data_IF_929332003249
#
_entry.id   IF_929332003249
#
_cell.length_a   1.000
_cell.length_b   1.000
_cell.length_c   1.000
_cell.angle_alpha   90.00
_cell.angle_beta   90.00
_cell.angle_gamma   90.00
#
_symmetry.space_group_name_H-M   'P 1'
#
loop_
_entity.id
_entity.type
_entity.pdbx_description
1 polymer ?
#
# COMPACT_ATOMS: atom_id res chain seq x y z
N UNK A 1 11.82 -5.01 50.96
CA UNK A 1 10.73 -5.49 50.06
C UNK A 1 9.89 -4.73 50.27
N UNK A 2 9.07 -3.67 49.31
CA UNK A 2 7.98 -2.90 49.65
C UNK A 2 6.90 -3.22 47.95
N UNK A 3 5.26 -3.60 48.73
CA UNK A 3 4.19 -3.75 47.53
C UNK A 3 4.32 -2.86 46.35
N UNK A 4 4.51 -2.83 45.09
CA UNK A 4 3.53 -2.05 44.34
C UNK A 4 2.52 -1.24 44.49
N UNK A 5 3.22 0.15 43.58
CA UNK A 5 2.41 1.15 43.76
C UNK A 5 0.79 1.26 42.66
N UNK A 6 -0.19 1.55 43.49
CA UNK A 6 -1.26 1.23 42.64
C UNK A 6 -1.30 1.90 41.94
N UNK A 7 -2.65 1.30 40.66
CA UNK A 7 -3.37 1.77 39.62
C UNK A 7 -4.14 3.13 39.80
N UNK A 8 -3.94 4.12 39.14
CA UNK A 8 -4.60 5.66 38.91
C UNK A 8 -5.44 5.75 38.20
N UNK A 9 -6.43 4.67 38.16
CA UNK A 9 -8.06 4.69 37.74
C UNK A 9 -8.48 4.05 38.46
N UNK A 10 -9.76 4.79 38.87
CA UNK A 10 -10.67 4.64 39.38
C UNK A 10 -12.02 3.63 38.56
N UNK A 11 -11.79 2.66 38.16
CA UNK A 11 -12.62 0.74 37.27
C UNK A 11 -14.08 1.07 37.85
N UNK A 12 -15.08 0.55 37.00
CA UNK A 12 -16.34 0.44 37.84
C UNK A 12 -16.18 -0.76 39.45
N UNK A 13 -14.97 -1.39 39.50
CA UNK A 13 -14.67 -2.61 40.58
C UNK A 13 -14.80 -1.29 42.03
N UNK A 14 -14.38 -0.47 41.53
CA UNK A 14 -14.72 0.78 43.02
C UNK A 14 -15.96 1.27 43.94
N UNK A 15 -17.59 0.98 42.45
CA UNK A 15 -18.77 0.85 43.22
C UNK A 15 -19.35 -0.25 43.58
N UNK A 16 -19.99 -0.35 44.45
CA UNK A 16 -20.33 -1.39 45.29
C UNK A 16 -21.17 -2.56 44.53
N UNK A 17 -21.84 -2.07 43.26
CA UNK A 17 -22.92 -2.76 42.52
C UNK A 17 -21.68 -2.65 41.11
N UNK A 18 -21.00 -1.59 40.85
CA UNK A 18 -20.23 -1.75 39.77
C UNK A 18 -21.46 -0.83 38.34
N UNK A 19 -21.86 -0.92 37.98
CA UNK A 19 -23.01 -0.26 37.96
C UNK A 19 -23.30 1.30 37.64
N UNK A 20 -23.55 2.35 36.90
CA UNK A 20 -24.18 3.71 37.12
C UNK A 20 -25.49 3.90 37.37
N UNK A 21 -25.36 4.67 38.49
CA UNK A 21 -26.93 4.61 38.93
C UNK A 21 -26.53 6.07 39.29
N UNK A 22 -27.83 6.52 38.76
CA UNK A 22 -28.66 8.07 38.51
C UNK A 22 -29.07 8.76 40.01
N UNK A 23 -29.51 7.75 40.92
CA UNK A 23 -30.13 8.14 41.64
C UNK A 23 -29.04 8.98 43.02
N UNK A 24 -29.71 9.80 43.36
CA UNK A 24 -28.50 11.23 43.96
C UNK A 24 -28.08 10.90 45.40
N UNK A 25 -28.73 9.78 45.97
CA UNK A 25 -28.59 9.34 47.49
C UNK A 25 -28.18 7.86 47.32
N UNK A 26 -27.77 7.32 46.50
CA UNK A 26 -27.22 6.21 46.36
C UNK A 26 -25.52 5.98 46.25
N UNK A 27 -24.84 5.20 47.01
CA UNK A 27 -23.48 5.37 47.19
C UNK A 27 -22.54 5.13 45.76
N UNK A 28 -23.23 4.73 45.01
CA UNK A 28 -22.27 4.39 43.83
C UNK A 28 -22.78 5.59 42.61
N UNK A 29 -23.51 6.44 43.13
CA UNK A 29 -24.13 7.83 42.60
C UNK A 29 -22.85 8.68 42.04
N UNK A 30 -22.54 8.67 40.62
CA UNK A 30 -21.67 9.77 39.75
C UNK A 30 -22.49 11.06 39.51
N UNK A 31 -22.03 12.33 39.68
CA UNK A 31 -22.65 13.21 39.05
C UNK A 31 -21.76 13.43 37.74
N UNK A 32 -22.82 13.55 36.51
CA UNK A 32 -22.25 13.88 35.21
C UNK A 32 -21.78 15.15 35.24
N UNK A 33 -20.74 15.65 34.68
CA UNK A 33 -19.99 16.84 34.34
C UNK A 33 -20.45 17.26 33.34
N UNK A 34 -20.49 16.38 32.48
CA UNK A 34 -20.86 16.48 30.56
C UNK A 34 -22.40 16.53 30.68
N UNK A 35 -22.73 17.52 30.04
CA UNK A 35 -24.18 17.50 29.13
C UNK A 35 -24.76 16.10 28.91
N UNK A 36 -25.24 15.63 28.48
CA UNK A 36 -26.04 14.27 27.79
C UNK A 36 -26.61 15.25 26.90
N UNK A 37 -26.29 14.88 25.87
CA UNK A 37 -27.12 14.83 24.61
C UNK A 37 -27.72 13.49 24.48
N UNK A 38 -29.14 13.88 23.72
CA UNK A 38 -30.01 12.82 24.10
C UNK A 38 -29.55 11.11 22.88
N UNK A 39 -29.64 9.95 23.68
CA UNK A 39 -28.69 8.93 22.95
C UNK A 39 -29.21 8.43 21.42
N UNK A 40 -29.87 8.98 20.74
CA UNK A 40 -30.92 8.48 19.65
C UNK A 40 -30.45 8.56 18.37
N UNK A 41 -28.54 9.52 18.18
CA UNK A 41 -28.40 9.69 17.17
C UNK A 41 -27.19 8.29 17.21
N UNK A 42 -26.68 7.81 18.17
CA UNK A 42 -25.38 6.65 18.35
C UNK A 42 -26.02 5.52 17.55
N UNK A 43 -27.06 4.63 17.90
CA UNK A 43 -27.72 3.62 17.45
C UNK A 43 -28.24 3.52 16.18
N UNK A 44 -28.03 4.73 15.39
CA UNK A 44 -28.47 4.71 13.78
C UNK A 44 -27.85 4.63 13.00
N UNK A 45 -26.11 5.61 13.73
CA UNK A 45 -25.37 5.62 13.12
C UNK A 45 -24.09 4.29 12.91
N UNK A 46 -24.37 3.42 14.17
CA UNK A 46 -24.18 1.98 14.39
C UNK A 46 -24.74 0.97 13.27
N UNK A 47 -26.11 0.92 13.19
CA UNK A 47 -26.68 0.32 11.94
C UNK A 47 -26.42 0.83 10.60
N UNK A 48 -26.23 1.88 10.02
CA UNK A 48 -26.10 2.37 8.90
C UNK A 48 -24.69 1.71 8.58
N UNK A 49 -23.18 1.94 9.64
CA UNK A 49 -22.25 1.28 9.36
C UNK A 49 -22.28 -0.26 8.86
N UNK A 50 -23.05 -0.93 10.21
CA UNK A 50 -23.03 -2.69 9.94
C UNK A 50 -23.62 -2.96 8.92
N UNK A 51 -24.54 -1.98 7.82
CA UNK A 51 -25.01 -2.33 6.83
C UNK A 51 -24.12 -2.23 5.55
N UNK A 52 -23.64 -1.45 5.80
CA UNK A 52 -22.56 -1.00 4.35
C UNK A 52 -21.56 -2.32 4.82
N UNK A 53 -21.01 -2.58 5.77
CA UNK A 53 -20.15 -4.11 6.16
C UNK A 53 -20.40 -4.90 5.65
N UNK A 54 -21.80 -5.39 5.77
CA UNK A 54 -22.35 -6.25 5.34
C UNK A 54 -22.44 -6.22 3.42
N UNK A 55 -22.67 -5.39 3.10
CA UNK A 55 -22.60 -5.42 1.57
C UNK A 55 -21.38 -5.55 1.14
N UNK A 56 -20.19 -5.08 1.86
CA UNK A 56 -19.09 -5.19 1.12
C UNK A 56 -18.35 -6.66 1.39
N UNK A 57 -19.24 -7.30 2.42
CA UNK A 57 -18.52 -8.73 2.43
C UNK A 57 -19.15 -9.72 1.51
N UNK A 58 -20.28 -9.06 0.86
CA UNK A 58 -20.99 -10.07 -0.50
C UNK A 58 -20.46 -10.27 -1.64
N UNK A 59 -19.53 -8.62 -2.36
CA UNK A 59 -19.22 -8.21 -3.56
C UNK A 59 -17.78 -9.12 -3.63
N UNK A 60 -17.36 -9.66 -2.77
CA UNK A 60 -16.04 -10.16 -2.83
C UNK A 60 -15.74 -12.03 -2.73
N UNK A 61 -16.89 -12.48 -3.65
CA UNK A 61 -16.48 -14.12 -3.91
C UNK A 61 -15.59 -14.56 -5.04
N UNK A 62 -13.90 -14.42 -4.61
CA UNK A 62 -13.06 -14.89 -5.80
C UNK A 62 -14.25 -16.27 -6.51
N UNK A 63 -14.22 -16.48 -7.54
CA UNK A 63 -14.68 -17.49 -8.47
C UNK A 63 -13.45 -18.41 -8.24
N UNK A 64 -14.11 -19.37 -7.65
CA UNK A 64 -12.84 -20.83 -8.10
C UNK A 64 -12.69 -21.55 -9.06
N UNK A 65 -11.28 -20.56 -9.40
CA UNK A 65 -10.93 -21.64 -10.82
C UNK A 65 -9.98 -22.56 -10.44
N UNK A 66 -10.90 -24.04 -11.11
CA UNK A 66 -10.74 -24.86 -10.98
C UNK A 66 -9.12 -25.55 -12.01
N UNK A 67 -8.26 -25.83 -11.16
CA UNK A 67 -6.99 -25.78 -11.67
C UNK A 67 -6.65 -26.78 -12.78
N UNK A 68 -6.99 -27.01 -14.32
CA UNK A 68 -6.62 -27.61 -14.81
C UNK A 68 -5.86 -28.53 -14.98
N UNK A 69 -4.83 -29.63 -14.83
CA UNK A 69 -3.91 -29.97 -14.93
C UNK A 69 -3.19 -29.94 -16.32
N UNK A 70 -2.09 -29.63 -16.31
CA UNK A 70 -1.54 -30.10 -17.98
C UNK A 70 -1.06 -31.77 -17.91
N UNK A 71 -1.02 -32.54 -19.27
CA UNK A 71 -0.98 -33.87 -19.46
C UNK A 71 0.90 -33.95 -19.15
N UNK A 72 1.04 -34.84 -18.08
CA UNK A 72 2.23 -35.10 -18.30
C UNK A 72 2.65 -36.11 -18.96
N UNK A 73 3.64 -35.94 -19.74
CA UNK A 73 4.67 -36.79 -20.36
C UNK A 73 5.82 -36.53 -21.05
N UNK A 74 6.94 -37.25 -20.44
CA UNK A 74 8.20 -37.69 -20.85
C UNK A 74 9.28 -36.53 -20.76
N UNK A 75 10.62 -37.56 -20.45
CA UNK A 75 11.51 -37.20 -19.78
C UNK A 75 12.17 -36.19 -20.74
N UNK A 76 13.51 -35.38 -20.60
CA UNK A 76 14.55 -34.59 -21.01
C UNK A 76 15.69 -35.31 -21.62
N UNK A 77 16.36 -34.80 -22.54
CA UNK A 77 17.66 -34.96 -23.51
C UNK A 77 18.24 -35.91 -23.14
N UNK A 78 18.64 -36.67 -24.17
CA UNK A 78 19.68 -37.41 -25.00
C UNK A 78 20.62 -35.98 -25.51
N UNK A 79 21.54 -35.43 -24.93
CA UNK A 79 22.65 -35.05 -26.19
C UNK A 79 22.98 -35.76 -27.35
N UNK A 80 23.04 -34.98 -28.12
CA UNK A 80 24.23 -35.81 -29.78
C UNK A 80 25.38 -35.44 -29.83
N UNK A 81 26.11 -36.12 -29.05
CA UNK A 81 27.61 -36.34 -28.80
C UNK A 81 27.97 -35.94 -30.18
N UNK A 82 28.42 -34.95 -29.89
CA UNK A 82 29.38 -34.30 -31.48
C UNK A 82 30.50 -35.68 -31.79
N UNK A 83 30.22 -36.47 -32.37
CA UNK A 83 31.15 -37.76 -32.79
C UNK A 83 32.20 -37.07 -34.02
N UNK A 84 33.13 -36.21 -33.45
CA UNK A 84 34.36 -36.43 -34.56
C UNK A 84 34.95 -37.83 -34.96
N UNK A 85 34.41 -37.43 -36.02
CA UNK A 85 34.91 -38.91 -37.09
C UNK A 85 35.76 -37.59 -38.13
N UNK A 86 37.17 -37.84 -37.68
CA UNK A 86 38.22 -37.77 -38.50
C UNK A 86 37.68 -38.23 -39.68
N UNK A 87 37.66 -37.16 -41.12
CA UNK A 87 37.71 -37.99 -42.38
C UNK A 87 39.14 -38.13 -42.86
N UNK A 88 39.12 -39.68 -43.17
CA UNK A 88 40.49 -40.09 -43.75
C UNK A 88 40.28 -39.58 -45.27
N UNK A 89 41.60 -38.47 -45.51
CA UNK A 89 41.76 -38.30 -46.35
C UNK A 89 41.94 -39.35 -47.59
N UNK A 90 41.00 -39.15 -48.50
CA UNK A 90 40.08 -39.99 -49.78
C UNK A 90 41.57 -38.93 -50.87
N UNK A 91 42.25 -39.84 -51.68
CA UNK A 91 43.08 -39.96 -52.83
C UNK A 91 42.00 -39.09 -54.21
N UNK A 92 42.30 -37.81 -54.17
CA UNK A 92 41.86 -36.65 -55.01
C UNK A 92 42.52 -37.40 -56.05
N UNK A 93 41.17 -38.48 -57.01
CA UNK A 93 41.18 -38.66 -58.30
C UNK A 93 40.09 -37.42 -59.40
N UNK A 94 40.99 -36.78 -60.07
CA UNK A 94 40.69 -35.58 -60.77
C UNK A 94 39.46 -35.98 -61.79
N UNK A 95 39.17 -37.03 -61.75
CA UNK A 95 38.67 -37.76 -63.18
C UNK A 95 37.44 -38.38 -62.95
N UNK A 96 36.09 -37.49 -62.83
CA UNK A 96 34.95 -38.09 -62.90
C UNK A 96 34.22 -36.71 -62.58
N UNK A 97 34.01 -35.75 -62.87
CA UNK A 97 33.15 -34.26 -63.05
C UNK A 97 32.04 -34.31 -63.65
N UNK A 98 31.11 -34.57 -63.39
CA UNK A 98 29.77 -34.85 -64.43
C UNK A 98 30.01 -33.53 -64.11
N UNK A 99 29.65 -33.25 -66.06
CA UNK A 99 29.54 -32.17 -66.75
C UNK A 99 28.04 -31.34 -66.25
N UNK A 100 28.30 -30.49 -66.56
CA UNK A 100 27.10 -29.83 -66.33
C UNK A 100 26.08 -30.21 -67.02
N UNK A 101 25.05 -30.78 -67.36
CA UNK A 101 23.73 -31.11 -67.77
C UNK A 101 22.67 -29.66 -67.33
N UNK A 102 22.96 -28.21 -69.22
CA UNK A 102 22.29 -27.16 -68.87
C UNK A 102 20.54 -27.73 -68.40
N UNK A 103 20.13 -28.72 -68.46
CA UNK A 103 18.55 -29.29 -68.28
C UNK A 103 17.91 -29.28 -67.39
N UNK A 104 17.97 -28.69 -66.14
CA UNK A 104 17.14 -28.29 -64.76
C UNK A 104 16.15 -27.28 -65.44
N UNK A 105 15.18 -27.97 -66.11
CA UNK A 105 13.93 -27.24 -65.88
C UNK A 105 13.38 -27.42 -64.90
N UNK A 106 13.43 -26.18 -63.90
CA UNK A 106 13.01 -25.33 -62.78
C UNK A 106 11.70 -26.00 -62.89
N UNK A 107 10.87 -26.88 -63.45
CA UNK A 107 9.06 -27.10 -63.30
C UNK A 107 8.66 -26.27 -61.45
N UNK A 108 8.48 -24.96 -61.58
CA UNK A 108 8.06 -24.42 -60.59
C UNK A 108 6.29 -24.88 -60.82
N UNK A 109 6.16 -26.11 -60.23
CA UNK A 109 4.46 -25.89 -60.04
C UNK A 109 3.77 -24.70 -59.69
N UNK A 110 2.80 -24.44 -60.90
CA UNK A 110 2.34 -23.33 -59.98
C UNK A 110 1.12 -23.22 -58.98
N UNK A 111 0.76 -24.75 -58.63
CA UNK A 111 1.01 -24.82 -56.96
C UNK A 111 1.58 -24.89 -55.96
N UNK A 112 2.99 -25.19 -56.19
CA UNK A 112 3.89 -24.38 -54.75
C UNK A 112 4.28 -22.92 -54.93
N UNK A 113 4.39 -22.61 -56.21
CA UNK A 113 4.23 -20.66 -55.90
C UNK A 113 3.30 -20.03 -55.37
N UNK A 114 1.85 -20.73 -56.04
CA UNK A 114 0.46 -20.22 -54.82
C UNK A 114 1.07 -20.22 -53.37
N UNK A 115 1.26 -21.56 -53.33
CA UNK A 115 1.54 -21.56 -51.60
C UNK A 115 2.68 -20.89 -51.19
N UNK A 116 3.79 -20.90 -51.89
CA UNK A 116 4.56 -19.72 -51.47
C UNK A 116 4.24 -18.55 -51.46
N UNK A 117 3.53 -17.48 -52.40
CA UNK A 117 2.54 -16.38 -52.33
C UNK A 117 1.70 -16.28 -50.91
N UNK A 118 1.16 -17.30 -50.91
CA UNK A 118 -0.05 -17.63 -49.14
C UNK A 118 0.84 -17.60 -48.08
N UNK A 119 1.73 -17.82 -48.03
CA UNK A 119 2.97 -17.96 -46.78
C UNK A 119 3.36 -16.54 -46.73
N UNK A 120 4.22 -16.08 -48.04
CA UNK A 120 4.65 -14.81 -47.95
C UNK A 120 3.80 -14.00 -46.90
N UNK A 121 2.53 -14.12 -47.56
CA UNK A 121 1.33 -12.93 -47.07
C UNK A 121 1.10 -13.16 -45.78
N UNK A 122 1.07 -14.12 -45.14
CA UNK A 122 0.69 -14.98 -43.57
C UNK A 122 2.01 -14.56 -43.12
N UNK A 123 3.06 -14.85 -43.28
CA UNK A 123 4.33 -13.95 -42.67
C UNK A 123 4.54 -12.72 -42.29
N UNK A 124 3.56 -11.62 -43.53
CA UNK A 124 3.67 -10.28 -43.22
C UNK A 124 2.58 -9.64 -42.43
N UNK A 125 1.46 -10.96 -42.77
CA UNK A 125 0.29 -10.53 -41.15
C UNK A 125 1.03 -10.64 -39.91
N UNK A 126 1.36 -11.81 -39.84
CA UNK A 126 2.30 -12.01 -38.40
C UNK A 126 3.24 -10.94 -38.10
N UNK A 127 4.13 -10.58 -38.80
CA UNK A 127 5.24 -9.51 -38.64
C UNK A 127 4.56 -8.51 -38.31
N UNK A 128 3.54 -7.63 -39.05
CA UNK A 128 2.34 -6.42 -38.32
C UNK A 128 1.80 -6.64 -37.29
N UNK A 129 1.24 -8.02 -36.56
CA UNK A 129 0.46 -7.80 -35.67
C UNK A 129 1.65 -7.69 -34.77
N UNK A 130 2.52 -8.48 -34.67
CA UNK A 130 3.94 -8.35 -33.72
C UNK A 130 4.27 -6.82 -33.69
N UNK A 131 4.95 -6.10 -34.63
CA UNK A 131 4.94 -5.03 -34.32
C UNK A 131 4.05 -3.99 -33.45
N UNK A 132 2.41 -4.39 -33.81
CA UNK A 132 1.47 -3.84 -33.18
C UNK A 132 1.94 -4.36 -31.27
N UNK A 133 1.57 -5.48 -31.37
CA UNK A 133 1.68 -6.11 -29.75
C UNK A 133 2.80 -5.31 -29.02
N UNK A 134 4.45 -5.32 -29.71
CA UNK A 134 5.29 -4.45 -29.16
C UNK A 134 4.97 -3.21 -29.01
N UNK A 135 4.33 -2.54 -30.05
CA UNK A 135 3.79 -1.16 -29.64
C UNK A 135 2.67 -0.99 -29.06
N UNK A 136 1.91 -1.68 -28.22
CA UNK A 136 0.40 -1.76 -27.30
C UNK A 136 1.76 -2.10 -25.88
N UNK A 137 2.45 -2.95 -25.73
CA UNK A 137 3.49 -3.40 -24.74
C UNK A 137 4.39 -1.98 -24.67
N UNK A 138 4.92 -1.33 -25.28
CA UNK A 138 5.39 -0.06 -25.12
C UNK A 138 5.07 1.00 -24.71
N UNK A 139 3.34 1.46 -24.87
CA UNK A 139 2.18 2.23 -24.23
C UNK A 139 2.12 1.27 -23.15
N UNK A 140 1.63 0.49 -22.80
CA UNK A 140 1.03 -0.24 -21.31
C UNK A 140 2.78 0.19 -20.14
N UNK A 141 3.60 0.26 -21.05
CA UNK A 141 4.81 0.57 -20.45
C UNK A 141 4.92 1.95 -19.23
N UNK A 142 4.94 2.75 -20.46
CA UNK A 142 4.70 4.31 -20.57
C UNK A 142 3.59 4.67 -19.71
N UNK A 143 2.22 4.41 -19.76
CA UNK A 143 1.32 4.24 -18.63
C UNK A 143 1.77 3.71 -17.40
N UNK A 144 2.47 2.73 -17.30
CA UNK A 144 2.35 2.59 -16.07
C UNK A 144 3.40 3.09 -15.34
N UNK A 145 4.29 3.33 -16.21
CA UNK A 145 5.49 3.84 -15.40
C UNK A 145 5.14 5.84 -15.06
N UNK A 146 4.03 6.10 -15.95
CA UNK A 146 3.56 7.37 -15.80
C UNK A 146 2.60 7.54 -14.72
N UNK A 147 1.57 6.21 -14.08
CA UNK A 147 0.61 5.77 -13.02
C UNK A 147 1.58 5.77 -12.53
N UNK A 148 3.21 5.35 -11.93
CA UNK A 148 3.48 5.49 -10.21
C UNK A 148 4.35 6.45 -10.36
N UNK A 149 4.60 7.42 -11.63
CA UNK A 149 5.09 8.78 -11.44
C UNK A 149 4.39 9.44 -10.57
N UNK A 150 2.63 9.92 -11.21
CA UNK A 150 1.55 10.87 -10.37
C UNK A 150 1.45 9.96 -9.41
N UNK A 151 1.38 8.63 -8.93
CA UNK A 151 0.85 8.39 -7.66
C UNK A 151 2.34 8.71 -6.83
N UNK A 152 3.47 8.43 -6.72
CA UNK A 152 4.53 8.83 -5.95
C UNK A 152 4.97 10.14 -5.87
N UNK A 153 4.12 11.34 -6.74
CA UNK A 153 3.41 12.88 -6.71
C UNK A 153 3.06 12.98 -5.54
N UNK A 154 2.02 12.61 -5.98
CA UNK A 154 0.31 12.53 -4.66
C UNK A 154 1.12 12.43 -3.59
N UNK A 155 1.96 11.57 -3.51
CA UNK A 155 2.90 10.58 -1.94
C UNK A 155 3.32 11.58 -1.48
N UNK A 156 3.86 12.34 -2.01
CA UNK A 156 5.40 13.51 -1.74
C UNK A 156 4.53 14.77 -1.49
N UNK A 157 2.90 15.08 -2.30
CA UNK A 157 2.17 15.99 -1.70
C UNK A 157 1.35 16.31 -0.56
N UNK A 158 0.95 14.84 -0.58
CA UNK A 158 0.17 14.23 0.88
C UNK A 158 1.39 14.61 2.13
N UNK A 159 2.52 14.14 1.76
CA UNK A 159 3.51 14.23 2.52
C UNK A 159 3.95 15.29 3.53
N UNK A 160 3.88 16.48 2.21
CA UNK A 160 4.13 17.76 2.47
C UNK A 160 3.13 18.72 2.80
N UNK A 161 1.86 18.38 2.52
CA UNK A 161 0.38 18.60 3.38
C UNK A 161 0.28 18.31 4.71
N UNK A 162 1.14 17.21 5.35
CA UNK A 162 0.70 16.61 6.41
C UNK A 162 2.06 17.30 7.20
N UNK A 163 3.18 17.65 6.68
CA UNK A 163 4.24 17.92 7.51
C UNK A 163 3.72 19.89 7.70
N UNK A 164 3.35 20.39 6.35
CA UNK A 164 2.40 21.64 6.58
C UNK A 164 1.17 21.98 7.48
N UNK A 165 0.65 20.96 8.09
CA UNK A 165 -0.50 20.93 8.54
C UNK A 165 -0.58 20.59 9.73
N UNK A 166 0.14 19.65 10.37
CA UNK A 166 0.21 18.85 11.73
C UNK A 166 1.34 19.11 12.04
N UNK A 167 2.23 19.75 12.10
CA UNK A 167 3.96 20.01 12.81
C UNK A 167 3.14 21.23 13.66
N UNK A 168 4.26 21.99 14.68
CA UNK A 168 4.33 22.92 14.53
C UNK A 168 4.98 23.83 14.18
N UNK A 169 5.40 23.54 12.76
CA UNK A 169 5.84 24.95 12.09
C UNK A 169 4.74 25.32 10.98
N UNK A 170 3.94 25.02 11.17
CA UNK A 170 2.54 24.99 10.56
C UNK A 170 1.90 26.13 11.35
N UNK A 171 1.99 26.07 12.56
CA UNK A 171 1.05 27.30 13.90
C UNK A 171 2.52 28.15 14.46
N UNK A 172 4.03 28.09 13.86
CA UNK A 172 4.66 29.01 14.73
C UNK A 172 4.20 30.48 14.22
N UNK A 173 4.44 31.31 14.94
CA UNK A 173 4.01 32.80 14.96
C UNK A 173 2.69 33.06 14.52
N UNK A 174 1.83 32.06 14.16
CA UNK A 174 0.27 32.29 13.94
C UNK A 174 -0.67 31.83 15.13
N UNK A 175 -1.44 32.91 15.39
CA UNK A 175 -1.81 32.63 16.89
C UNK A 175 -3.61 32.09 16.79
N UNK A 176 -3.62 32.49 15.20
CA UNK A 176 -5.39 32.19 15.24
C UNK A 176 -5.22 30.86 14.25
N UNK A 177 -4.11 30.42 13.81
CA UNK A 177 -3.88 29.12 13.75
C UNK A 177 -3.78 27.61 15.06
N UNK A 178 -2.80 28.71 15.38
CA UNK A 178 -2.73 27.59 16.95
C UNK A 178 -3.88 27.69 17.73
N UNK A 179 -4.58 28.88 18.14
CA UNK A 179 -5.98 28.08 18.69
C UNK A 179 -6.98 28.16 18.32
N UNK A 180 -6.84 27.71 16.75
CA UNK A 180 -7.97 27.01 16.51
C UNK A 180 -7.58 25.39 16.25
N UNK A 181 -6.61 24.95 16.24
CA UNK A 181 -5.45 23.16 16.42
C UNK A 181 -5.73 23.15 17.59
N UNK A 182 -5.11 23.74 18.88
CA UNK A 182 -4.83 23.14 20.23
C UNK A 182 -5.33 23.89 21.31
N UNK A 183 -6.23 25.34 20.74
CA UNK A 183 -7.00 26.52 21.43
C UNK A 183 -6.23 27.35 22.81
N UNK A 184 -4.93 27.38 22.37
CA UNK A 184 -3.97 28.41 22.98
C UNK A 184 -3.68 29.29 21.88
N UNK A 185 -3.35 30.03 22.53
CA UNK A 185 -2.30 31.44 21.31
C UNK A 185 -0.84 30.34 21.75
N UNK A 186 -0.43 31.05 20.16
CA UNK A 186 0.97 30.46 19.88
C UNK A 186 2.25 30.64 20.98
N UNK A 187 2.09 32.21 21.97
CA UNK A 187 2.43 32.47 22.69
C UNK A 187 2.25 31.62 24.04
N UNK A 188 1.43 31.19 24.39
CA UNK A 188 1.07 30.51 25.33
C UNK A 188 1.40 28.86 25.06
N UNK A 189 0.94 28.46 24.01
CA UNK A 189 1.50 27.08 23.58
C UNK A 189 3.23 27.21 23.66
N UNK A 190 4.15 28.07 23.19
CA UNK A 190 5.33 27.78 23.29
C UNK A 190 6.00 28.10 24.99
N UNK A 191 5.27 29.20 25.57
CA UNK A 191 5.61 29.08 27.14
C UNK A 191 5.42 28.09 28.26
N UNK A 192 4.56 27.15 27.76
CA UNK A 192 4.11 25.74 27.99
C UNK A 192 4.58 24.94 27.74
N UNK A 193 4.87 24.47 26.41
CA UNK A 193 6.16 23.23 25.91
C UNK A 193 7.18 23.72 26.57
N UNK A 194 8.73 25.33 26.95
CA UNK A 194 9.48 25.43 27.11
C UNK A 194 9.33 25.48 29.10
N UNK A 195 8.15 25.67 29.58
CA UNK A 195 8.12 24.70 30.81
C UNK A 195 8.31 23.49 31.06
N UNK A 196 6.98 22.51 30.54
CA UNK A 196 6.77 21.07 30.67
C UNK A 196 8.42 20.25 29.61
N UNK A 197 8.69 20.66 29.16
CA UNK A 197 10.31 20.30 28.58
C UNK A 197 11.17 19.89 29.15
N UNK A 198 11.16 20.73 30.59
CA UNK A 198 12.60 20.63 31.77
C UNK A 198 11.81 19.59 32.78
N UNK A 199 10.81 18.32 32.50
CA UNK A 199 10.09 17.23 33.13
C UNK A 199 10.13 16.04 32.09
N UNK A 200 10.85 16.07 30.81
CA UNK A 200 11.04 15.45 30.15
C UNK A 200 12.09 14.82 30.10
N UNK A 201 12.29 13.46 31.05
CA UNK A 201 14.02 13.33 31.23
C UNK A 201 14.45 12.63 30.19
N UNK A 202 13.76 12.21 29.23
CA UNK A 202 14.56 11.39 27.88
C UNK A 202 13.61 11.30 26.79
N UNK A 203 13.79 11.71 25.59
CA UNK A 203 12.70 11.27 24.62
C UNK A 203 12.89 9.65 24.70
N UNK A 204 11.89 8.51 24.36
CA UNK A 204 11.89 7.41 24.49
C UNK A 204 13.04 6.91 23.01
N UNK A 205 13.56 6.18 22.89
CA UNK A 205 14.58 5.80 21.70
C UNK A 205 14.00 5.05 20.65
N UNK A 206 13.73 5.61 19.50
CA UNK A 206 13.15 5.40 18.40
C UNK A 206 12.22 6.33 18.16
N UNK A 207 11.60 7.30 18.93
CA UNK A 207 10.51 8.64 18.47
C UNK A 207 10.73 9.60 17.36
N UNK A 208 10.84 9.82 16.41
CA UNK A 208 10.97 10.53 15.68
C UNK A 208 10.32 12.08 15.29
N UNK A 209 9.71 12.29 16.60
CA UNK A 209 8.70 13.36 16.56
C UNK A 209 9.51 14.13 17.71
N UNK A 210 9.65 15.66 17.81
CA UNK A 210 9.87 16.12 18.51
C UNK A 210 9.02 16.57 19.86
N UNK A 211 9.61 17.21 21.00
CA UNK A 211 8.87 17.18 22.56
C UNK A 211 7.95 18.08 21.55
N UNK A 212 7.78 19.31 20.90
CA UNK A 212 7.28 19.92 20.78
C UNK A 212 6.14 19.75 19.62
N UNK A 213 6.38 18.48 19.10
CA UNK A 213 4.73 17.91 18.23
C UNK A 213 4.16 17.10 18.73
N UNK A 214 4.89 16.38 19.92
CA UNK A 214 4.03 15.44 21.06
C UNK A 214 2.78 16.29 21.45
N UNK A 215 3.52 18.08 22.21
CA UNK A 215 2.70 18.48 23.04
C UNK A 215 1.49 18.85 22.17
N UNK A 216 2.16 19.47 20.68
CA UNK A 216 1.23 19.51 20.16
C UNK A 216 -0.18 19.11 19.65
N UNK A 217 0.33 17.55 19.17
CA UNK A 217 -0.67 16.48 18.72
C UNK A 217 -1.27 16.24 19.73
N UNK A 218 -1.02 16.10 21.04
CA UNK A 218 -1.57 15.82 22.47
C UNK A 218 -2.53 17.04 22.45
N UNK A 219 -2.12 18.08 22.34
CA UNK A 219 -3.37 19.02 22.41
C UNK A 219 -4.68 18.90 21.28
N UNK A 220 -3.94 18.99 20.33
CA UNK A 220 -4.88 18.63 19.14
C UNK A 220 -5.73 17.35 19.26
N UNK A 221 -5.66 16.47 19.16
CA UNK A 221 -5.75 15.22 20.01
C UNK A 221 -6.90 15.46 21.34
N UNK A 222 -7.06 16.38 22.38
CA UNK A 222 -7.81 16.74 23.60
C UNK A 222 -8.96 17.85 22.82
N UNK A 223 -8.89 18.64 22.01
CA UNK A 223 -9.25 19.21 21.26
C UNK A 223 -10.24 19.02 20.24
N UNK A 224 -9.83 18.65 19.21
CA UNK A 224 -10.46 17.98 18.07
C UNK A 224 -10.55 16.41 17.96
N UNK A 225 -10.51 15.60 19.03
CA UNK A 225 -10.42 14.19 18.75
C UNK A 225 -10.63 13.20 17.60
N UNK A 226 -9.59 13.68 16.56
CA UNK A 226 -8.86 13.04 15.44
C UNK A 226 -9.10 11.56 16.08
N UNK A 227 -9.39 10.19 14.84
CA UNK A 227 -9.06 8.77 15.36
C UNK A 227 -7.68 9.04 15.30
N UNK A 228 -6.89 7.16 15.87
CA UNK A 228 -5.81 7.03 15.73
C UNK A 228 -5.44 6.95 14.36
N UNK A 229 -6.75 6.16 13.46
CA UNK A 229 -6.60 6.17 12.11
C UNK A 229 -5.99 7.09 11.28
N UNK A 230 -6.67 8.46 11.60
CA UNK A 230 -6.88 9.49 10.85
C UNK A 230 -5.73 10.23 11.38
N UNK A 231 -5.11 10.49 12.25
CA UNK A 231 -3.59 10.84 12.67
C UNK A 231 -2.16 9.39 12.08
N UNK A 232 -2.65 8.55 12.09
CA UNK A 232 -1.78 7.32 11.33
C UNK A 232 -1.46 7.90 10.32
N UNK A 233 -2.86 7.93 8.94
CA UNK A 233 -2.59 8.76 7.89
C UNK A 233 -1.92 9.58 7.71
N UNK A 234 -2.52 10.34 8.43
CA UNK A 234 -1.91 12.23 8.04
C UNK A 234 -0.19 12.14 8.65
N UNK A 235 0.00 11.94 9.56
CA UNK A 235 1.52 11.43 9.77
C UNK A 235 2.22 10.67 8.91
N UNK A 236 1.63 9.47 8.52
CA UNK A 236 2.96 8.68 7.89
C UNK A 236 3.31 7.59 8.79
N UNK A 237 2.93 7.29 10.08
CA UNK A 237 3.26 6.57 11.07
C UNK A 237 2.48 5.33 11.23
N UNK A 238 3.17 3.92 11.76
CA UNK A 238 1.70 3.18 11.96
C UNK A 238 0.72 3.20 13.30
N UNK A 239 -0.31 3.02 13.34
CA UNK A 239 -1.17 3.16 14.36
C UNK A 239 -0.30 2.85 15.73
N UNK A 240 0.58 1.68 15.79
CA UNK A 240 1.19 1.80 17.24
C UNK A 240 1.48 2.76 17.76
N UNK A 241 2.75 3.18 16.47
CA UNK A 241 3.19 4.24 16.64
C UNK A 241 2.73 5.63 17.20
N UNK A 242 1.46 6.22 16.68
CA UNK A 242 0.80 6.93 17.49
C UNK A 242 -0.25 6.67 18.63
N UNK A 243 -0.29 5.33 18.52
CA UNK A 243 -0.97 5.18 19.91
C UNK A 243 -0.03 5.67 20.98
N UNK A 244 1.78 5.08 21.02
CA UNK A 244 2.37 5.49 22.06
C UNK A 244 2.82 6.90 22.37
N UNK A 245 2.30 7.66 21.53
CA UNK A 245 2.11 9.34 21.75
C UNK A 245 1.24 9.53 23.06
N UNK A 246 0.07 9.06 23.08
CA UNK A 246 -0.64 8.86 23.93
C UNK A 246 -0.97 7.99 25.14
N UNK A 247 -0.49 7.76 25.00
CA UNK A 247 0.04 5.95 26.54
C UNK A 247 1.07 5.94 27.25
N UNK A 248 1.66 7.30 27.48
CA UNK A 248 2.23 7.40 28.77
C UNK A 248 1.36 7.88 30.30
#
# INVERSE_FOLDING_TARGET
MGPGQSILYVCGKHFITGYHVNDGEHPDYVPSIFPQRPSSEGSKRLKRYQRRYAVSQHEVLPAKRQRIKPPTEASPSETPEYFNTAYPEAPFTEDSLPQPSDDYELSDTPALHRQQVSIAIEVANLRRERDEARRERDEARRERDEARRERDEARRELQNWSKERLSVHAIKGNDSACRAMTGLSWSVFDCLHRYLVQFIKSSPKGFRLSTQDQLFLCLLKLRQNPSIALLSQILHKPEPTVRHIFQR
#
